data_IF_321678815260
#
_entry.id   IF_321678815260
#
_cell.length_a   1.000
_cell.length_b   1.000
_cell.length_c   1.000
_cell.angle_alpha   90.00
_cell.angle_beta   90.00
_cell.angle_gamma   90.00
#
_symmetry.space_group_name_H-M   'P 1'
#
loop_
_entity.id
_entity.type
_entity.pdbx_description
1 polymer ?
#
# COMPACT_ATOMS: atom_id res chain seq x y z
N UNK A 1 -14.68 2.28 0.28
CA UNK A 1 -13.78 2.77 -0.05
C UNK A 1 -12.42 1.86 -0.65
N UNK A 2 -11.86 2.12 -1.36
CA UNK A 2 -10.97 1.94 -2.32
C UNK A 2 -9.66 1.62 -2.12
N UNK A 3 -9.34 -0.32 -1.65
CA UNK A 3 -8.33 -0.70 -1.21
C UNK A 3 -8.29 -0.77 0.37
N UNK A 4 -9.78 -0.94 0.78
CA UNK A 4 -10.57 -1.29 2.16
C UNK A 4 -9.23 -2.33 2.49
N UNK A 5 -8.70 -3.48 2.43
CA UNK A 5 -8.07 -4.26 2.60
C UNK A 5 -6.27 -3.94 2.83
N UNK A 6 -5.97 -3.46 1.95
CA UNK A 6 -4.55 -2.75 1.85
C UNK A 6 -4.51 -1.70 2.47
N UNK A 7 -5.66 -0.92 2.82
CA UNK A 7 -5.57 0.26 4.21
C UNK A 7 -5.67 -0.87 5.62
N UNK A 8 -6.61 -1.48 6.03
CA UNK A 8 -6.32 -2.47 7.04
C UNK A 8 -5.20 -2.88 7.29
N UNK A 9 -4.27 -3.17 6.65
CA UNK A 9 -3.25 -3.83 6.64
C UNK A 9 -1.33 -2.87 7.05
N UNK A 10 -1.83 -1.86 6.35
CA UNK A 10 -1.44 -0.70 6.78
C UNK A 10 -1.29 0.10 8.11
N UNK A 11 -2.75 0.03 8.83
CA UNK A 11 -3.18 0.76 9.37
C UNK A 11 -2.16 -0.40 10.73
N UNK A 12 -3.09 -1.75 10.99
CA UNK A 12 -2.37 -3.02 11.33
C UNK A 12 -0.63 -3.11 11.93
N UNK A 13 -0.03 -3.14 10.59
CA UNK A 13 1.28 -2.83 10.64
C UNK A 13 2.14 -1.25 10.86
N UNK A 14 1.69 -0.52 10.36
CA UNK A 14 2.20 0.90 10.53
C UNK A 14 1.45 2.28 11.69
N UNK A 15 0.79 1.65 12.04
CA UNK A 15 -0.58 2.82 12.63
C UNK A 15 -0.98 3.82 11.73
N UNK A 16 -0.34 4.04 10.70
CA UNK A 16 -1.03 4.93 10.19
C UNK A 16 -0.26 5.50 8.41
N UNK A 17 -1.15 6.00 7.92
CA UNK A 17 -0.71 6.12 6.16
C UNK A 17 0.53 6.75 6.15
N UNK A 18 0.78 8.14 6.78
CA UNK A 18 1.75 8.56 7.23
C UNK A 18 3.27 8.05 7.07
N UNK A 19 3.48 6.86 8.37
CA UNK A 19 4.22 6.25 8.77
C UNK A 19 4.85 5.25 7.73
N UNK A 20 3.32 4.59 7.30
CA UNK A 20 3.60 3.99 5.89
C UNK A 20 4.88 4.52 4.95
N UNK A 21 3.99 5.81 4.34
CA UNK A 21 4.77 6.75 3.46
C UNK A 21 6.25 7.14 3.54
N UNK A 22 6.37 7.43 4.96
CA UNK A 22 7.73 7.11 6.09
C UNK A 22 8.66 6.43 5.58
N UNK A 23 7.97 5.35 5.73
CA UNK A 23 8.88 3.99 6.01
C UNK A 23 9.48 3.72 4.39
N UNK A 24 8.63 4.04 3.62
CA UNK A 24 8.38 3.76 2.00
C UNK A 24 9.24 4.37 1.09
N UNK A 25 9.90 5.80 1.99
CA UNK A 25 10.55 6.52 1.49
C UNK A 25 9.45 7.89 0.30
N UNK A 26 8.23 7.97 0.43
CA UNK A 26 7.83 8.59 -0.58
C UNK A 26 6.91 9.52 0.61
N UNK A 27 6.41 11.03 -0.46
CA UNK A 27 5.37 11.37 0.12
C UNK A 27 4.48 10.42 0.33
N UNK A 28 3.33 11.31 1.31
CA UNK A 28 2.18 10.98 1.80
C UNK A 28 1.07 11.12 1.04
N UNK A 29 1.05 11.90 0.23
CA UNK A 29 0.12 12.46 -0.77
C UNK A 29 0.17 11.59 -2.02
N UNK A 30 1.44 10.88 -2.21
CA UNK A 30 1.73 10.08 -3.39
C UNK A 30 1.34 8.65 -2.99
N UNK A 31 1.27 7.89 -1.95
CA UNK A 31 0.37 7.30 -1.15
C UNK A 31 -0.94 7.11 -1.44
N UNK A 32 -1.28 8.57 -1.22
CA UNK A 32 -3.01 8.94 -1.07
C UNK A 32 -3.49 8.79 -2.06
N UNK A 33 -2.79 9.36 -3.12
CA UNK A 33 -2.98 9.06 -4.81
C UNK A 33 -3.46 8.15 -5.22
N UNK A 34 -2.49 6.87 -4.73
CA UNK A 34 -2.70 5.81 -4.66
C UNK A 34 -3.52 4.66 -4.30
N UNK A 35 -3.78 4.88 -3.20
CA UNK A 35 -5.00 4.45 -2.27
C UNK A 35 -6.71 4.62 -2.93
N UNK A 36 -6.11 5.78 -4.02
CA UNK A 36 -7.41 6.43 -4.46
C UNK A 36 -7.65 6.33 -5.98
N UNK A 37 -6.79 5.19 -6.14
CA UNK A 37 -6.57 4.61 -7.44
C UNK A 37 -6.57 5.55 -8.74
N UNK A 38 -5.77 6.88 -7.87
CA UNK A 38 -5.54 8.37 -9.22
C UNK A 38 -4.40 7.65 -9.82
N UNK A 39 -3.37 7.08 -8.90
CA UNK A 39 -2.58 6.50 -9.84
C UNK A 39 -1.97 5.07 -9.39
N UNK A 40 -1.86 4.09 -10.39
CA UNK A 40 -1.64 2.91 -10.43
C UNK A 40 -0.33 1.89 -9.96
N UNK A 41 -1.12 1.16 -9.46
CA UNK A 41 0.33 0.22 -8.83
C UNK A 41 0.81 -0.07 -10.29
N UNK A 42 2.47 -0.19 -10.08
CA UNK A 42 2.97 -1.01 -11.09
C UNK A 42 3.78 -2.57 -10.34
N UNK A 43 3.71 -3.41 -10.79
CA UNK A 43 5.01 -4.34 -10.23
C UNK A 43 5.77 -4.39 -9.39
N UNK A 44 6.42 -3.49 -9.59
CA UNK A 44 7.60 -2.88 -8.88
C UNK A 44 6.86 -2.12 -7.29
N UNK A 45 6.11 -1.54 -7.16
CA UNK A 45 5.05 -0.66 -6.31
C UNK A 45 4.69 -2.32 -5.74
N UNK A 46 4.06 -2.91 -6.18
CA UNK A 46 3.40 -4.31 -5.58
C UNK A 46 4.62 -5.15 -4.60
N UNK A 47 5.25 -5.38 -5.33
CA UNK A 47 6.62 -5.81 -5.09
C UNK A 47 7.13 -5.42 -3.62
N UNK A 48 7.59 -3.96 -3.38
CA UNK A 48 7.94 -3.03 -2.60
C UNK A 48 7.08 -3.40 -1.48
N UNK A 49 5.56 -2.68 -1.84
CA UNK A 49 4.36 -2.69 -0.88
C UNK A 49 4.25 -4.00 0.03
N UNK A 50 4.38 -4.91 -0.74
CA UNK A 50 4.04 -6.45 -0.33
C UNK A 50 5.21 -7.00 0.68
N UNK A 51 6.08 -6.67 0.17
CA UNK A 51 7.33 -6.90 1.25
C UNK A 51 7.43 -6.41 2.74
N UNK A 52 7.08 -4.62 2.44
CA UNK A 52 6.96 -4.04 3.43
C UNK A 52 6.03 -4.10 4.39
N UNK A 53 4.72 -4.86 3.97
CA UNK A 53 3.39 -5.28 4.73
C UNK A 53 3.28 -6.67 5.35
N UNK A 54 4.45 -7.77 4.55
CA UNK A 54 4.46 -8.72 4.69
C UNK A 54 3.57 -9.59 4.04
N UNK A 55 2.77 -8.98 2.86
CA UNK A 55 1.93 -9.76 1.72
C UNK A 55 2.57 -10.54 0.91
N UNK A 56 2.38 -11.91 1.02
CA UNK A 56 3.18 -12.55 -0.38
C UNK A 56 2.56 -12.18 -1.77
N UNK A 57 3.37 -12.42 -2.76
CA UNK A 57 2.68 -12.06 -3.88
C UNK A 57 1.10 -13.19 -4.57
N UNK A 58 1.18 -14.59 -3.80
CA UNK A 58 -0.23 -15.11 -3.95
C UNK A 58 -1.39 -14.03 -3.84
N UNK A 59 -1.24 -13.83 -2.87
CA UNK A 59 -2.77 -12.56 -2.02
C UNK A 59 -2.67 -11.13 -2.93
N UNK A 60 -1.44 -10.85 -4.02
CA UNK A 60 -1.45 -9.08 -4.17
C UNK A 60 -2.98 -8.85 -5.05
N UNK A 61 -3.83 -9.97 -5.54
CA UNK A 61 -5.04 -9.89 -6.69
C UNK A 61 -6.11 -9.17 -5.23
N UNK A 62 -6.43 -9.36 -3.85
CA UNK A 62 -6.73 -8.98 -3.08
C UNK A 62 -6.88 -8.15 -2.38
N UNK A 63 -5.40 -7.70 -2.43
CA UNK A 63 -4.92 -6.41 -1.60
C UNK A 63 -4.29 -5.17 -3.14
N UNK A 64 -4.38 -5.46 -3.84
CA UNK A 64 -4.31 -4.45 -5.15
C UNK A 64 -5.14 -4.29 -5.90
N UNK A 65 -5.99 -4.82 -6.28
CA UNK A 65 -7.19 -5.04 -7.28
C UNK A 65 -8.58 -4.94 -6.54
#
# INVERSE_FOLDING_TARGET
MMFSKLKGRIIEKFGTQKRFAEVLGMHNNLVSQRMQKKIAFSKDDMLKWGKLLDIPPEQFYEYFF
#
